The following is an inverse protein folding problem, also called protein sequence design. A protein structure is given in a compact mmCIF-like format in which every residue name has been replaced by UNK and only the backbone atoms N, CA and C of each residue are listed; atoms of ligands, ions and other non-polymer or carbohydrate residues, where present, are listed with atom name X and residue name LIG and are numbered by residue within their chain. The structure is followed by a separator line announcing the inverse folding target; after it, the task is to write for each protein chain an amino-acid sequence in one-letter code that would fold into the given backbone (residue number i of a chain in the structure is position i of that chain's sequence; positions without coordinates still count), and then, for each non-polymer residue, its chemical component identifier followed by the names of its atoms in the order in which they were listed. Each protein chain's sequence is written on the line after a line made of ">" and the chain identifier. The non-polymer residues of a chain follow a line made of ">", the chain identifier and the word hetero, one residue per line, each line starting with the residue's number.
data_IF_766388030620
#
_entry.id   IF_766388030620
#
_cell.length_a   1.000
_cell.length_b   1.000
_cell.length_c   1.000
_cell.angle_alpha   90.00
_cell.angle_beta   90.00
_cell.angle_gamma   90.00
#
_symmetry.space_group_name_H-M   'P 1'
#
loop_
_entity.id
_entity.type
_entity.pdbx_description
1 polymer ?
#
# COMPACT_ATOMS: atom_id res chain seq x y z
N UNK A 1 -22.47 40.08 -30.30
CA UNK A 1 -22.14 40.38 -29.45
C UNK A 1 -22.92 39.57 -27.76
N UNK A 2 -24.30 38.79 -27.45
CA UNK A 2 -24.64 37.90 -26.91
C UNK A 2 -24.38 36.92 -27.17
N UNK A 3 -23.96 36.08 -28.31
CA UNK A 3 -23.26 35.16 -28.25
C UNK A 3 -22.02 35.03 -27.86
N UNK A 4 -20.98 36.31 -27.87
CA UNK A 4 -19.91 35.75 -27.11
C UNK A 4 -20.12 35.77 -26.05
N UNK A 5 -20.82 37.12 -24.95
CA UNK A 5 -21.00 36.29 -23.66
C UNK A 5 -21.45 35.03 -23.21
N UNK A 6 -22.69 34.81 -23.48
CA UNK A 6 -22.91 32.91 -23.54
C UNK A 6 -21.58 32.21 -23.79
N UNK A 7 -20.95 32.27 -24.34
CA UNK A 7 -19.91 31.32 -25.14
C UNK A 7 -18.70 31.45 -23.97
N UNK A 8 -18.58 32.98 -23.41
CA UNK A 8 -17.26 33.51 -22.24
C UNK A 8 -17.92 32.57 -20.62
N UNK A 9 -19.68 33.07 -20.47
CA UNK A 9 -19.65 32.56 -19.41
C UNK A 9 -20.13 30.85 -19.22
N UNK A 10 -20.34 29.92 -21.00
CA UNK A 10 -20.30 28.87 -20.54
C UNK A 10 -19.05 28.09 -20.46
N UNK A 11 -18.17 28.99 -21.12
CA UNK A 11 -16.64 28.16 -21.00
C UNK A 11 -16.07 28.01 -19.11
N UNK A 12 -16.52 29.52 -18.97
CA UNK A 12 -16.36 29.37 -17.14
C UNK A 12 -16.84 28.60 -16.11
N UNK A 13 -18.48 28.24 -17.14
CA UNK A 13 -18.87 27.44 -15.98
C UNK A 13 -18.16 25.75 -16.26
N UNK A 14 -18.12 25.42 -17.08
CA UNK A 14 -17.90 24.25 -17.85
C UNK A 14 -16.38 23.83 -16.83
N UNK A 15 -15.30 24.96 -16.95
CA UNK A 15 -14.10 24.76 -16.20
C UNK A 15 -14.14 24.68 -14.78
N UNK A 16 -15.63 25.68 -14.08
CA UNK A 16 -15.93 24.92 -12.46
C UNK A 16 -16.40 23.96 -12.34
N UNK A 17 -17.42 23.01 -12.71
CA UNK A 17 -17.51 22.01 -13.11
C UNK A 17 -16.75 20.99 -13.22
N UNK A 18 -15.81 20.84 -14.20
CA UNK A 18 -14.58 19.55 -13.84
C UNK A 18 -13.50 20.12 -12.82
N UNK A 19 -13.32 21.23 -12.02
CA UNK A 19 -12.67 21.11 -11.03
C UNK A 19 -13.31 20.49 -9.55
N UNK A 20 -14.90 20.81 -9.40
CA UNK A 20 -15.49 19.83 -9.16
C UNK A 20 -15.56 19.14 -8.64
N UNK A 21 -15.46 18.43 -9.72
CA UNK A 21 -15.48 16.79 -10.47
C UNK A 21 -14.55 16.34 -9.95
N UNK A 22 -13.04 16.56 -10.33
CA UNK A 22 -11.84 16.20 -9.45
C UNK A 22 -11.56 16.39 -8.22
N UNK A 23 -11.81 16.85 -7.81
CA UNK A 23 -12.12 17.54 -6.35
C UNK A 23 -13.12 16.43 -5.66
N UNK A 24 -14.54 16.23 -5.75
CA UNK A 24 -15.08 14.78 -5.06
C UNK A 24 -14.43 14.08 -5.73
N UNK A 25 -13.95 13.18 -7.20
CA UNK A 25 -12.95 11.95 -7.30
C UNK A 25 -11.77 11.79 -6.35
N UNK A 26 -11.14 12.99 -6.01
CA UNK A 26 -10.15 13.29 -5.21
C UNK A 26 -10.47 12.83 -3.74
N UNK A 27 -11.71 13.25 -3.10
CA UNK A 27 -12.10 13.21 -1.80
C UNK A 27 -12.75 11.18 -1.72
N UNK A 28 -13.32 10.82 -2.84
CA UNK A 28 -14.00 9.23 -2.98
C UNK A 28 -12.47 8.49 -3.04
N UNK A 29 -11.61 8.41 -3.45
CA UNK A 29 -10.46 7.82 -3.83
C UNK A 29 -9.82 8.06 -2.69
N UNK A 30 -9.39 9.00 -1.85
CA UNK A 30 -8.78 9.14 -0.78
C UNK A 30 -9.55 8.29 0.76
N UNK A 31 -11.01 8.61 0.53
CA UNK A 31 -11.85 7.71 1.79
C UNK A 31 -11.94 6.13 1.49
N UNK A 32 -11.93 5.54 -0.07
CA UNK A 32 -11.43 4.09 -0.04
C UNK A 32 -10.18 3.96 -0.02
N UNK A 33 -9.17 4.85 -0.65
CA UNK A 33 -7.74 4.43 -0.08
C UNK A 33 -7.61 3.86 1.17
N UNK A 34 -8.50 4.75 2.33
CA UNK A 34 -8.08 4.51 3.75
C UNK A 34 -8.68 3.77 4.52
N UNK A 35 -10.35 3.40 4.02
CA UNK A 35 -11.04 2.28 4.01
C UNK A 35 -10.30 0.77 3.42
N UNK A 36 -9.47 0.68 2.33
CA UNK A 36 -9.08 -0.59 1.89
C UNK A 36 -7.60 -1.08 2.51
N UNK A 37 -7.07 -0.36 3.39
CA UNK A 37 -5.97 -0.46 4.33
C UNK A 37 -5.97 -0.57 5.56
N UNK A 38 -7.22 0.04 6.17
CA UNK A 38 -7.85 -0.07 7.14
C UNK A 38 -8.19 -1.58 7.27
N UNK A 39 -9.04 -1.51 5.93
CA UNK A 39 -9.46 -3.65 5.97
C UNK A 39 -8.64 -4.59 5.48
N UNK A 40 -7.26 -4.32 5.18
CA UNK A 40 -6.31 -4.97 5.31
C UNK A 40 -5.74 -5.12 6.47
N UNK A 41 -5.05 -4.21 7.15
CA UNK A 41 -4.71 -4.29 8.56
C UNK A 41 -5.63 -5.17 9.32
N UNK A 42 -7.08 -4.86 9.51
CA UNK A 42 -7.87 -5.76 10.13
C UNK A 42 -8.09 -7.25 9.68
N UNK A 43 -7.57 -7.49 8.45
CA UNK A 43 -7.71 -8.86 7.82
C UNK A 43 -6.56 -9.46 7.92
N UNK A 44 -5.58 -8.62 8.12
CA UNK A 44 -4.27 -9.38 8.38
C UNK A 44 -4.39 -10.30 9.94
N UNK A 45 -4.47 -9.09 11.01
CA UNK A 45 -5.22 -9.72 12.33
C UNK A 45 -6.38 -10.83 12.74
N UNK A 46 -7.22 -11.07 11.29
CA UNK A 46 -8.03 -12.17 11.03
C UNK A 46 -7.93 -13.01 10.04
N UNK A 47 -6.54 -13.48 9.94
CA UNK A 47 -6.23 -13.85 8.68
C UNK A 47 -6.63 -15.60 8.84
N UNK A 48 -8.09 -15.01 7.82
CA UNK A 48 -8.96 -16.78 7.38
C UNK A 48 -7.60 -17.59 6.11
N UNK A 49 -7.00 -18.67 7.01
CA UNK A 49 -6.27 -19.35 5.78
C UNK A 49 -7.26 -20.29 4.68
N UNK A 50 -7.02 -20.95 3.77
CA UNK A 50 -7.60 -21.71 2.79
C UNK A 50 -7.25 -22.65 3.64
N UNK A 51 -8.42 -24.28 3.36
CA UNK A 51 -7.52 -25.20 3.44
C UNK A 51 -6.55 -25.74 2.31
N UNK A 52 -5.49 -25.62 3.10
CA UNK A 52 -4.44 -26.55 2.32
C UNK A 52 -3.03 -25.02 2.37
N UNK A 53 -3.86 -24.02 2.26
CA UNK A 53 -2.62 -22.76 2.50
C UNK A 53 -1.16 -22.72 3.34
N UNK A 54 -0.07 -22.64 3.24
CA UNK A 54 1.01 -22.42 3.92
C UNK A 54 0.82 -21.35 4.76
N UNK A 55 1.30 -21.06 5.94
CA UNK A 55 1.53 -19.75 6.75
C UNK A 55 1.64 -18.60 6.22
N UNK A 56 1.32 -17.61 6.51
CA UNK A 56 1.02 -16.09 5.67
C UNK A 56 1.90 -15.20 6.31
N UNK A 57 2.59 -14.64 5.91
CA UNK A 57 3.30 -13.78 7.17
C UNK A 57 2.72 -12.61 7.10
N UNK A 58 1.89 -12.06 5.93
CA UNK A 58 1.11 -10.91 6.23
C UNK A 58 0.42 -10.34 4.87
N UNK A 59 -0.61 -9.63 4.88
CA UNK A 59 -1.13 -9.12 3.95
C UNK A 59 -0.65 -7.55 3.74
N UNK A 60 -0.19 -7.28 2.36
CA UNK A 60 0.92 -6.57 1.78
C UNK A 60 -0.11 -5.62 0.51
N UNK A 61 -0.03 -4.49 0.41
CA UNK A 61 -0.42 -3.52 -0.80
C UNK A 61 0.87 -2.85 -1.37
N UNK A 62 0.28 -3.30 -2.86
CA UNK A 62 1.67 -2.85 -3.58
C UNK A 62 1.01 -1.36 -4.05
N UNK A 63 2.04 -0.57 -3.99
CA UNK A 63 1.95 1.26 -4.34
C UNK A 63 2.65 1.40 -5.56
N UNK A 64 3.58 0.50 -6.40
CA UNK A 64 4.40 1.11 -6.83
C UNK A 64 3.76 1.42 -8.88
N UNK A 65 2.79 0.73 -9.08
CA UNK A 65 1.81 1.35 -10.17
C UNK A 65 0.92 2.71 -9.69
N UNK A 66 0.78 2.99 -8.44
CA UNK A 66 -0.10 4.04 -8.08
C UNK A 66 0.00 5.16 -8.70
N UNK A 67 1.40 5.56 -8.23
CA UNK A 67 1.68 6.85 -8.72
C UNK A 67 1.99 7.13 -10.85
N UNK A 68 1.36 5.92 -11.25
CA UNK A 68 1.16 6.06 -12.52
C UNK A 68 0.00 5.58 -13.28
N UNK A 69 -0.23 4.88 -12.65
CA UNK A 69 -1.62 4.23 -12.80
C UNK A 69 -3.25 4.57 -12.10
N UNK A 70 -2.46 5.33 -10.92
CA UNK A 70 -3.70 4.89 -9.62
C UNK A 70 -4.31 3.69 -8.81
N UNK A 71 -3.87 2.71 -9.82
CA UNK A 71 -3.96 1.25 -9.05
C UNK A 71 -3.05 0.78 -8.03
N UNK A 72 -3.45 0.41 -6.76
CA UNK A 72 -2.77 -0.34 -6.11
C UNK A 72 -3.21 -2.01 -5.65
N UNK A 73 -2.66 -2.56 -5.61
CA UNK A 73 -2.78 -4.39 -5.79
C UNK A 73 -2.73 -4.68 -4.36
N UNK A 74 -3.67 -5.44 -3.79
CA UNK A 74 -3.60 -6.04 -2.28
C UNK A 74 -2.94 -7.94 -2.64
N UNK A 75 -2.05 -8.14 -1.97
CA UNK A 75 -1.42 -9.73 -1.89
C UNK A 75 -1.44 -10.07 -0.75
N UNK A 76 -1.21 -10.74 -0.66
CA UNK A 76 -0.90 -12.31 0.77
C UNK A 76 0.78 -12.46 0.42
N UNK A 77 1.36 -12.47 1.52
CA UNK A 77 2.29 -12.71 1.73
C UNK A 77 2.68 -14.29 1.91
N UNK A 78 2.74 -15.20 1.29
CA UNK A 78 3.11 -16.96 1.38
C UNK A 78 4.38 -17.07 2.21
N UNK A 79 4.10 -17.88 3.16
CA UNK A 79 5.53 -18.11 3.97
C UNK A 79 6.00 -19.92 3.19
N UNK A 80 6.63 -20.36 3.27
CA UNK A 80 7.43 -22.23 2.52
C UNK A 80 6.44 -22.78 3.56
N UNK A 81 6.31 -22.87 5.09
CA UNK A 81 6.04 -23.39 6.10
C UNK A 81 4.33 -23.81 6.03
N UNK A 82 3.96 -24.79 6.12
CA UNK A 82 2.34 -25.13 6.10
C UNK A 82 2.18 -24.67 7.69
N UNK A 83 2.84 -24.39 8.77
CA UNK A 83 2.47 -23.76 10.24
C UNK A 83 3.28 -22.86 10.96
N UNK A 84 2.80 -21.65 11.99
CA UNK A 84 3.05 -21.29 12.40
C UNK A 84 4.17 -22.29 13.54
N UNK A 85 5.47 -21.59 13.76
CA UNK A 85 6.50 -23.08 13.71
C UNK A 85 7.98 -22.60 13.94
N UNK A 86 8.14 -21.93 12.92
CA UNK A 86 9.55 -21.96 12.20
C UNK A 86 10.48 -20.54 12.91
N UNK A 87 11.67 -19.95 12.76
CA UNK A 87 11.96 -19.24 13.59
C UNK A 87 11.57 -18.12 12.32
N UNK A 88 11.53 -18.07 11.55
CA UNK A 88 11.07 -17.37 10.20
C UNK A 88 9.85 -16.86 10.33
N UNK A 89 8.76 -17.71 10.69
CA UNK A 89 7.73 -17.39 10.99
C UNK A 89 6.91 -17.17 13.09
N UNK A 90 8.45 -16.95 13.48
CA UNK A 90 7.87 -16.31 14.88
C UNK A 90 8.97 -15.48 15.54
N UNK A 91 9.70 -14.85 14.39
CA UNK A 91 10.46 -13.80 14.56
C UNK A 91 9.72 -12.29 14.54
N UNK A 92 10.84 -11.47 15.13
CA UNK A 92 10.34 -9.82 15.45
C UNK A 92 9.77 -8.87 13.79
N UNK A 93 9.93 -10.01 12.83
CA UNK A 93 10.40 -9.32 11.44
C UNK A 93 9.88 -10.59 10.49
N UNK A 94 8.89 -10.47 9.64
CA UNK A 94 8.37 -11.77 8.63
C UNK A 94 9.32 -11.73 7.66
N UNK A 95 9.56 -13.17 7.83
CA UNK A 95 10.47 -13.90 6.75
C UNK A 95 12.19 -13.81 7.45
N UNK A 96 12.22 -13.18 8.39
CA UNK A 96 13.54 -13.23 9.31
C UNK A 96 14.13 -14.31 10.26
N UNK A 97 15.61 -14.50 9.68
CA UNK A 97 16.01 -15.37 10.62
C UNK A 97 17.52 -14.55 11.49
N UNK A 98 16.85 -14.72 12.88
CA UNK A 98 17.95 -13.79 13.82
C UNK A 98 19.66 -14.40 13.39
N UNK A 99 19.37 -15.59 12.68
CA UNK A 99 21.22 -15.67 12.88
C UNK A 99 21.63 -15.00 11.57
N UNK A 100 21.06 -14.42 11.05
CA UNK A 100 21.96 -13.60 9.61
C UNK A 100 20.72 -12.09 9.66
N UNK A 101 21.73 -11.33 9.08
CA UNK A 101 21.18 -9.81 9.15
C UNK A 101 20.35 -9.87 7.87
N UNK A 102 19.25 -8.73 8.22
CA UNK A 102 18.34 -7.86 7.53
C UNK A 102 19.05 -8.10 5.94
N UNK A 103 18.73 -8.62 4.75
CA UNK A 103 19.05 -8.73 3.54
C UNK A 103 20.16 -9.61 2.87
N UNK A 104 20.87 -10.30 3.90
CA UNK A 104 22.01 -11.33 3.75
C UNK A 104 20.96 -12.53 2.91
N UNK A 105 21.33 -12.93 2.01
CA UNK A 105 20.62 -14.01 1.40
C UNK A 105 18.73 -13.90 1.58
N UNK A 106 18.90 -12.05 1.29
CA UNK A 106 16.98 -11.86 1.16
C UNK A 106 16.28 -12.56 2.39
N UNK A 107 17.31 -12.50 3.59
CA UNK A 107 16.27 -12.36 4.52
C UNK A 107 15.51 -11.01 5.35
N UNK A 108 14.62 -11.08 5.67
CA UNK A 108 13.39 -10.41 5.74
C UNK A 108 13.16 -9.42 4.76
N UNK A 109 13.60 -9.97 3.44
CA UNK A 109 13.09 -9.51 2.15
C UNK A 109 11.88 -9.57 1.76
N UNK A 110 11.38 -8.79 0.75
CA UNK A 110 10.14 -9.04 0.42
C UNK A 110 10.16 -9.36 -0.87
N UNK A 111 9.85 -10.74 -1.58
CA UNK A 111 10.25 -11.39 -2.77
C UNK A 111 9.31 -10.46 -3.88
N UNK A 112 9.77 -9.33 -4.35
CA UNK A 112 9.20 -8.70 -5.07
C UNK A 112 9.69 -9.26 -6.76
N UNK A 113 10.73 -9.84 -6.56
CA UNK A 113 10.96 -10.79 -8.04
C UNK A 113 10.16 -11.48 -8.48
N UNK A 114 9.24 -11.57 -7.37
CA UNK A 114 7.92 -12.79 -7.98
C UNK A 114 6.57 -11.76 -8.36
N UNK A 115 6.61 -11.71 -9.39
CA UNK A 115 4.84 -11.74 -9.65
C UNK A 115 3.92 -11.73 -9.04
N UNK A 116 3.25 -10.77 -8.37
CA UNK A 116 1.62 -11.28 -7.42
C UNK A 116 0.99 -12.40 -8.00
N UNK A 117 1.10 -13.37 -7.78
CA UNK A 117 0.50 -14.48 -8.50
C UNK A 117 -1.48 -14.27 -9.26
N UNK A 118 -1.51 -14.75 -10.06
CA UNK A 118 -3.00 -14.83 -10.21
C UNK A 118 -4.32 -15.19 -9.37
N UNK A 119 -3.54 -16.22 -8.48
CA UNK A 119 -4.28 -17.57 -7.79
C UNK A 119 -4.03 -16.98 -6.35
N UNK A 120 -5.34 -16.87 -5.28
CA UNK A 120 -5.63 -16.48 -4.15
C UNK A 120 -5.08 -17.56 -3.11
N UNK A 121 -4.12 -18.69 -3.33
CA UNK A 121 -3.88 -19.68 -3.06
C UNK A 121 -2.34 -19.56 -2.44
N UNK A 122 -2.24 -19.69 -1.09
CA UNK A 122 -0.55 -19.62 -0.89
C UNK A 122 -0.46 -21.14 -0.92
N UNK A 123 0.21 -21.57 -1.83
CA UNK A 123 0.54 -23.25 -1.54
C UNK A 123 2.22 -23.34 -1.61
N UNK A 124 2.92 -22.52 -1.86
CA UNK A 124 4.42 -22.19 -1.80
C UNK A 124 4.93 -20.98 -1.15
N UNK A 125 5.97 -20.81 -0.83
CA UNK A 125 6.89 -19.17 -0.76
C UNK A 125 6.11 -17.89 -1.96
N UNK A 126 5.76 -16.73 -1.28
CA UNK A 126 5.71 -16.18 -2.38
C UNK A 126 4.25 -14.70 -1.84
N UNK A 127 4.53 -14.19 -3.24
CA UNK A 127 2.97 -13.44 -3.06
C UNK A 127 1.85 -13.55 -4.12
N UNK A 128 0.32 -14.11 -3.59
CA UNK A 128 -0.61 -14.36 -3.97
C UNK A 128 -1.51 -13.28 -4.00
N UNK A 129 -2.52 -13.18 -5.12
CA UNK A 129 -3.39 -11.46 -4.90
C UNK A 129 -4.52 -12.04 -4.20
N UNK A 130 -4.77 -10.72 -3.37
CA UNK A 130 -5.74 -10.92 -2.43
C UNK A 130 -6.98 -10.38 -3.28
N UNK A 131 -8.18 -11.75 -3.73
CA UNK A 131 -9.33 -11.60 -3.92
C UNK A 131 -10.36 -10.39 -3.36
N UNK A 132 -10.93 -9.87 -4.02
CA UNK A 132 -12.27 -8.58 -3.61
C UNK A 132 -11.68 -7.69 -3.44
N UNK A 133 -10.12 -7.25 -3.67
CA UNK A 133 -9.63 -5.73 -3.60
C UNK A 133 -8.96 -4.73 -4.49
N UNK A 134 -9.46 -5.51 -5.56
CA UNK A 134 -8.80 -5.19 -6.95
C UNK A 134 -9.94 -3.97 -7.28
N UNK A 135 -9.60 -2.60 -6.58
CA UNK A 135 -10.09 -1.85 -6.71
C UNK A 135 -10.13 -0.90 -8.19
N UNK A 136 -11.06 -0.54 -8.89
CA UNK A 136 -10.93 0.04 -10.62
C UNK A 136 -11.38 1.40 -9.87
N UNK A 137 -11.17 2.48 -8.73
CA UNK A 137 -11.59 3.87 -8.79
C UNK A 137 -11.06 4.42 -10.20
N UNK A 138 -11.47 5.40 -10.65
CA UNK A 138 -11.06 6.19 -11.73
C UNK A 138 -10.00 6.82 -11.08
N UNK A 139 -8.88 6.96 -10.94
CA UNK A 139 -7.70 7.89 -10.84
C UNK A 139 -8.25 9.24 -10.66
N UNK A 140 -7.94 10.24 -9.65
CA UNK A 140 -8.00 11.96 -9.78
C UNK A 140 -6.98 12.47 -10.61
N UNK A 141 -7.66 13.07 -11.51
CA UNK A 141 -6.12 14.19 -12.64
C UNK A 141 -5.24 14.80 -11.09
N UNK A 142 -4.16 13.76 -10.68
CA UNK A 142 -3.65 14.59 -9.98
C UNK A 142 -1.92 14.47 -10.01
N UNK A 143 -1.25 15.52 -9.90
CA UNK A 143 0.13 14.62 -9.55
C UNK A 143 0.45 13.98 -8.51
N UNK A 144 1.26 13.00 -8.54
CA UNK A 144 1.17 11.70 -7.06
C UNK A 144 2.34 11.64 -6.69
N UNK A 145 3.20 11.85 -5.41
CA UNK A 145 4.49 11.59 -5.21
C UNK A 145 3.86 10.85 -3.89
N UNK A 146 5.23 9.63 -3.90
CA UNK A 146 5.42 9.16 -2.74
C UNK A 146 6.70 9.11 -2.20
N UNK A 147 6.83 9.26 -0.72
CA UNK A 147 8.02 10.04 -0.16
C UNK A 147 8.80 8.66 0.19
N UNK A 148 10.36 8.58 0.38
CA UNK A 148 10.90 7.45 0.66
C UNK A 148 11.10 6.26 -0.15
N UNK A 149 10.60 6.58 -1.28
CA UNK A 149 11.43 5.44 -2.46
C UNK A 149 10.40 4.02 -1.95
N UNK A 150 8.85 3.97 -1.03
CA UNK A 150 8.33 2.68 -0.14
C UNK A 150 7.78 2.55 -1.29
N UNK A 151 7.75 1.27 -1.81
CA UNK A 151 7.00 0.83 -3.09
C UNK A 151 6.23 -0.57 -2.09
N UNK A 152 6.22 -1.15 -1.38
CA UNK A 152 4.74 -1.62 -0.32
C UNK A 152 4.75 -1.62 0.82
N UNK A 153 3.72 -1.92 1.23
CA UNK A 153 3.41 -1.95 2.75
C UNK A 153 2.74 -3.17 3.18
N UNK A 154 3.45 -3.71 3.53
CA UNK A 154 2.98 -5.14 4.10
C UNK A 154 2.52 -4.58 6.12
N UNK A 155 1.47 -5.65 6.28
CA UNK A 155 0.46 -5.81 7.94
C UNK A 155 1.01 -7.22 8.06
N UNK A 156 1.62 -7.75 9.24
CA UNK A 156 1.64 -8.62 9.95
C UNK A 156 0.58 -9.30 10.25
N UNK A 157 0.92 -11.03 10.02
CA UNK A 157 -0.73 -11.67 10.15
C UNK A 157 -0.67 -12.05 11.71
N UNK A 158 -0.10 -11.34 12.58
CA UNK A 158 -0.28 -11.66 14.22
C UNK A 158 -0.44 -10.44 14.92
N UNK A 159 0.73 -9.62 14.66
CA UNK A 159 0.28 -7.78 15.63
C UNK A 159 -0.21 -6.92 15.01
N UNK A 160 0.04 -7.06 13.76
CA UNK A 160 -0.91 -5.70 12.47
C UNK A 160 -0.09 -5.14 12.42
N UNK A 161 1.42 -4.61 13.09
CA UNK A 161 2.30 -3.85 12.74
C UNK A 161 2.76 -3.54 11.11
N UNK A 162 2.99 -2.38 10.69
CA UNK A 162 3.24 -1.97 9.49
C UNK A 162 5.03 -2.16 9.18
N UNK A 163 5.15 -3.36 7.88
CA UNK A 163 6.22 -2.87 7.63
C UNK A 163 6.45 -2.33 6.11
N UNK A 164 7.50 -1.23 5.89
CA UNK A 164 7.32 -0.93 4.32
C UNK A 164 9.20 -0.90 3.32
N UNK A 165 8.62 -1.56 2.51
CA UNK A 165 9.53 -2.15 2.01
C UNK A 165 9.97 -1.14 0.26
N UNK A 166 11.08 -0.84 0.00
CA UNK A 166 11.49 -0.46 -0.89
C UNK A 166 11.17 -0.92 -2.35
N UNK A 167 11.23 -0.24 -3.57
CA UNK A 167 10.71 -1.41 -4.86
C UNK A 167 11.49 -2.43 -5.37
N UNK A 168 12.64 -2.46 -4.53
CA UNK A 168 13.30 -3.99 -4.99
C UNK A 168 13.11 -4.78 -3.27
N UNK A 169 11.92 -4.43 -2.66
CA UNK A 169 12.10 -5.34 -1.95
C UNK A 169 12.69 -5.43 -0.33
N UNK A 170 13.54 -4.35 -0.48
CA UNK A 170 14.48 -4.80 1.09
C UNK A 170 13.48 -3.78 2.15
N UNK A 171 13.85 -3.80 3.52
CA UNK A 171 13.26 -3.37 4.57
C UNK A 171 13.34 -1.90 5.06
N UNK A 172 12.62 -0.94 4.77
CA UNK A 172 13.14 0.09 5.00
C UNK A 172 13.26 0.79 6.67
N UNK A 173 12.02 0.18 7.57
CA UNK A 173 11.75 0.48 8.92
C UNK A 173 12.89 -0.63 9.34
N UNK A 174 13.31 -1.36 9.36
CA UNK A 174 14.73 -1.62 10.29
C UNK A 174 15.97 -1.78 9.53
N UNK A 175 17.14 -1.88 10.62
CA UNK A 175 18.31 -1.57 10.29
C UNK A 175 18.50 -3.51 9.94
N UNK A 176 19.79 -3.61 9.79
CA UNK A 176 20.53 -5.55 9.13
C UNK A 176 20.73 -5.85 10.67
N UNK A 177 20.35 -5.59 11.66
CA UNK A 177 20.55 -6.98 12.89
C UNK A 177 19.26 -7.02 13.78
N UNK A 178 18.02 -6.50 12.64
CA UNK A 178 16.42 -6.62 13.17
C UNK A 178 16.17 -5.26 14.27
N UNK A 179 16.91 -4.58 14.21
CA UNK A 179 16.63 -3.17 15.20
C UNK A 179 16.13 -2.41 14.62
N UNK A 180 15.05 -1.40 14.97
CA UNK A 180 13.99 -0.64 14.72
C UNK A 180 15.40 0.86 14.08
N UNK A 181 15.29 1.02 12.97
CA UNK A 181 15.65 2.21 12.48
C UNK A 181 15.51 3.36 13.11
N UNK A 182 16.76 4.34 13.18
CA UNK A 182 16.40 5.31 14.31
C UNK A 182 15.73 6.68 13.76
N UNK A 183 16.23 6.74 12.16
CA UNK A 183 15.04 7.39 11.43
C UNK A 183 13.65 6.81 10.54
N UNK A 184 13.09 6.42 11.40
CA UNK A 184 11.98 5.95 10.80
C UNK A 184 11.22 6.87 9.93
N UNK A 185 10.89 6.41 9.15
CA UNK A 185 9.70 6.79 8.35
C UNK A 185 8.41 6.30 8.43
N UNK A 186 7.93 7.12 7.71
CA UNK A 186 6.03 7.29 7.45
C UNK A 186 5.77 6.82 6.20
N UNK A 187 4.68 5.88 5.79
CA UNK A 187 4.60 5.99 4.18
C UNK A 187 3.83 7.60 4.32
N UNK A 188 4.34 8.54 2.90
CA UNK A 188 3.49 9.16 2.89
C UNK A 188 3.20 9.71 1.09
N UNK A 189 1.75 9.81 0.82
CA UNK A 189 1.62 9.64 -0.93
C UNK A 189 0.42 10.99 -0.37
N UNK A 190 1.27 12.05 -1.03
CA UNK A 190 1.03 12.89 -1.58
C UNK A 190 0.26 13.05 -2.61
N UNK A 191 -1.28 13.52 -3.09
CA UNK A 191 -1.75 14.26 -4.36
C UNK A 191 -1.94 15.84 -4.58
N UNK A 192 -1.56 16.22 -5.43
CA UNK A 192 -1.24 17.48 -5.88
C UNK A 192 -2.72 17.50 -7.47
N UNK A 193 -3.86 17.91 -7.11
CA UNK A 193 -5.35 18.19 -7.79
C UNK A 193 -4.53 18.67 -9.33
N UNK A 194 -4.62 18.22 -10.53
CA UNK A 194 -4.33 19.30 -11.61
C UNK A 194 -5.53 20.09 -11.83
N UNK A 195 -5.42 21.62 -11.45
CA UNK A 195 -6.43 22.50 -11.78
C UNK A 195 -6.50 22.61 -10.30
N UNK A 196 -7.88 22.73 -10.31
CA UNK A 196 -8.15 24.03 -9.02
C UNK A 196 -8.82 22.84 -7.65
N UNK A 197 -8.07 23.16 -6.50
CA UNK A 197 -8.17 21.85 -5.55
C UNK A 197 -7.58 22.30 -4.59
N UNK A 198 -7.34 21.30 -3.59
CA UNK A 198 -6.21 21.54 -2.46
C UNK A 198 -5.48 20.27 -2.28
N UNK A 199 -4.09 20.01 -1.91
CA UNK A 199 -3.53 19.43 -1.99
C UNK A 199 -3.74 17.87 -1.29
N UNK A 200 -3.95 16.75 -0.90
CA UNK A 200 -4.10 15.69 -0.05
C UNK A 200 -2.92 14.91 0.20
N UNK A 201 -2.59 14.22 1.63
CA UNK A 201 -1.69 13.73 2.15
C UNK A 201 -2.18 12.66 2.81
N UNK A 202 -1.60 11.28 2.41
CA UNK A 202 -2.15 9.98 3.03
C UNK A 202 -0.95 9.69 3.36
N UNK A 203 -0.96 9.24 5.04
CA UNK A 203 0.04 8.74 6.09
C UNK A 203 -0.70 7.25 6.25
N UNK A 204 0.38 6.40 6.20
CA UNK A 204 0.48 5.25 7.36
C UNK A 204 2.17 5.44 7.95
N UNK A 205 1.16 5.53 9.38
CA UNK A 205 2.61 5.85 10.58
C UNK A 205 3.24 4.11 10.93
N UNK A 206 4.95 4.80 11.16
CA UNK A 206 5.24 3.85 10.90
C UNK A 206 4.97 2.75 12.63
N UNK A 207 4.96 1.58 12.40
CA UNK A 207 4.79 0.55 13.64
C UNK A 207 3.48 0.70 14.20
N UNK A 208 2.65 1.41 14.39
CA UNK A 208 1.73 0.94 14.48
C UNK A 208 0.76 0.85 12.99
N UNK A 209 1.18 1.31 12.00
CA UNK A 209 0.35 1.54 11.04
C UNK A 209 -1.27 2.39 10.82
N UNK A 210 -1.15 3.29 11.92
CA UNK A 210 -2.18 3.82 11.73
C UNK A 210 -2.19 5.37 11.32
N UNK A 211 -3.56 4.95 9.80
CA UNK A 211 -3.82 5.56 8.68
C UNK A 211 -4.27 6.92 9.22
N UNK A 212 -4.11 8.32 8.27
CA UNK A 212 -4.30 8.63 8.76
C UNK A 212 -4.60 9.71 7.26
N UNK A 213 -5.54 10.20 6.82
CA UNK A 213 -5.88 11.59 5.69
C UNK A 213 -5.93 12.73 6.05
N UNK A 214 -5.07 14.21 5.24
CA UNK A 214 -5.17 15.01 5.65
C UNK A 214 -5.11 15.92 4.54
N UNK A 215 -5.86 17.27 4.70
CA UNK A 215 -5.87 18.63 3.23
C UNK A 215 -4.56 19.33 3.96
N UNK A 216 -3.83 19.57 3.06
CA UNK A 216 -3.34 20.55 2.99
C UNK A 216 -3.65 22.09 2.83
#
# INVERSE_FOLDING_TARGET
>A
MVLSIFSILGAMTFASFDGLQNTVKMNEYMLTLEQNVRTVQRQAMLLERNPGESWLYGLGIDFTQTTTTGIHRMFKWCSPFPDYGDIKTKSNLPAYNPTANVGSNRNGWLPTDRVIGPSSSCSEEGLATLAGFDTSIDFPKSDTVIDDSIGYVVFESISGRAFFYNTDGELINYNGDGSQAENVVNFVLTMDPQGTGRTRQFVINNLSGKISSSVL
#
